data_IF_585627820748
#
_entry.id   IF_585627820748
#
_cell.length_a   1.000
_cell.length_b   1.000
_cell.length_c   1.000
_cell.angle_alpha   90.00
_cell.angle_beta   90.00
_cell.angle_gamma   90.00
#
_symmetry.space_group_name_H-M   'P 1'
#
loop_
_entity.id
_entity.type
_entity.pdbx_description
1 polymer ?
#
# COMPACT_ATOMS: atom_id res chain seq x y z
N UNK A 1 -41.87 34.72 5.67
CA UNK A 1 -41.55 33.22 4.83
C UNK A 1 -41.78 32.72 6.36
N UNK A 2 -42.29 31.44 6.19
CA UNK A 2 -42.35 30.50 7.24
C UNK A 2 -41.31 29.92 7.14
N UNK A 3 -40.87 29.32 8.63
CA UNK A 3 -39.89 28.12 9.09
C UNK A 3 -39.68 27.04 7.95
N UNK A 4 -41.00 26.90 7.40
CA UNK A 4 -41.30 25.84 6.79
C UNK A 4 -40.24 25.81 5.10
N UNK A 5 -40.74 27.29 4.68
CA UNK A 5 -40.11 27.36 3.23
C UNK A 5 -39.38 27.47 3.22
N UNK A 6 -38.04 27.72 4.41
CA UNK A 6 -36.81 28.04 4.91
C UNK A 6 -36.43 26.91 4.72
N UNK A 7 -37.09 25.87 5.42
CA UNK A 7 -36.06 24.74 5.24
C UNK A 7 -36.15 24.14 4.10
N UNK A 8 -37.37 24.07 3.38
CA UNK A 8 -37.23 23.60 1.66
C UNK A 8 -36.36 24.68 0.86
N UNK A 9 -36.40 25.17 0.97
CA UNK A 9 -35.23 26.29 0.44
C UNK A 9 -33.70 25.57 0.80
N UNK A 10 -33.70 25.26 2.16
CA UNK A 10 -32.45 25.41 2.28
C UNK A 10 -32.07 23.80 1.68
N UNK A 11 -32.97 22.74 2.03
CA UNK A 11 -32.90 21.58 2.00
C UNK A 11 -32.93 21.20 0.45
N UNK A 12 -33.20 22.33 -0.58
CA UNK A 12 -33.63 22.17 -2.05
C UNK A 12 -31.66 22.38 -2.56
N UNK A 13 -31.12 23.71 -1.64
CA UNK A 13 -29.77 23.89 -2.20
C UNK A 13 -28.50 22.97 -1.70
N UNK A 14 -29.31 22.43 -0.45
CA UNK A 14 -27.82 21.42 0.06
C UNK A 14 -28.18 19.78 -0.91
N UNK A 15 -29.29 19.01 -1.19
CA UNK A 15 -29.46 18.35 -2.42
C UNK A 15 -28.37 19.14 -3.37
N UNK A 16 -28.41 20.00 -4.12
CA UNK A 16 -28.54 20.16 -5.21
C UNK A 16 -26.77 20.08 -5.27
N UNK A 17 -26.32 21.01 -4.39
CA UNK A 17 -24.37 21.16 -3.68
C UNK A 17 -24.40 20.02 -3.75
N UNK A 18 -24.76 18.75 -2.56
CA UNK A 18 -24.29 17.69 -2.09
C UNK A 18 -24.10 16.78 -3.32
N UNK A 19 -25.17 16.67 -3.96
CA UNK A 19 -24.86 15.57 -4.74
C UNK A 19 -23.92 15.31 -5.63
N UNK A 20 -23.64 16.99 -6.03
CA UNK A 20 -22.51 16.83 -7.27
C UNK A 20 -21.35 16.44 -6.26
N UNK A 21 -21.09 17.07 -5.13
CA UNK A 21 -20.20 17.19 -4.45
C UNK A 21 -19.47 15.85 -3.52
N UNK A 22 -20.83 15.20 -3.04
CA UNK A 22 -20.37 13.90 -2.71
C UNK A 22 -19.69 12.95 -3.89
N UNK A 23 -20.30 12.55 -4.81
CA UNK A 23 -20.28 12.26 -6.05
C UNK A 23 -18.55 11.99 -5.62
N UNK A 24 -18.05 13.32 -6.05
CA UNK A 24 -16.43 13.76 -6.55
C UNK A 24 -15.69 13.00 -4.70
N UNK A 25 -16.36 13.28 -3.81
CA UNK A 25 -15.52 12.74 -2.97
C UNK A 25 -15.32 11.36 -3.19
N UNK A 26 -16.19 10.68 -3.17
CA UNK A 26 -16.21 9.28 -3.23
C UNK A 26 -15.51 8.91 -4.49
N UNK A 27 -15.34 9.22 -5.24
CA UNK A 27 -14.55 8.52 -6.60
C UNK A 27 -13.10 8.66 -6.14
N UNK A 28 -12.86 10.03 -5.40
CA UNK A 28 -11.45 10.22 -5.06
C UNK A 28 -10.58 8.74 -3.84
N UNK A 29 -11.63 8.76 -3.39
CA UNK A 29 -10.99 7.66 -2.31
C UNK A 29 -10.41 6.49 -2.98
N UNK A 30 -11.51 6.57 -4.22
CA UNK A 30 -10.66 5.00 -5.28
C UNK A 30 -9.50 5.44 -5.83
N UNK A 31 -9.13 6.43 -6.02
CA UNK A 31 -8.09 7.02 -7.06
C UNK A 31 -6.69 6.39 -6.61
N UNK A 32 -5.79 6.59 -7.52
CA UNK A 32 -4.58 5.85 -7.47
C UNK A 32 -3.60 6.41 -6.41
N UNK A 33 -3.31 5.54 -6.16
CA UNK A 33 -1.79 5.88 -4.72
C UNK A 33 -0.93 6.60 -5.48
N UNK A 34 -1.19 7.61 -4.80
CA UNK A 34 0.13 8.60 -4.86
C UNK A 34 1.57 7.82 -4.95
N UNK A 35 2.45 8.28 -6.06
CA UNK A 35 3.62 7.87 -6.23
C UNK A 35 4.61 8.09 -5.45
N UNK A 36 4.94 7.94 -4.30
CA UNK A 36 5.81 8.08 -3.14
C UNK A 36 5.16 7.43 -1.94
N UNK A 37 3.79 7.52 -1.87
CA UNK A 37 3.28 6.43 -0.67
C UNK A 37 3.61 4.71 -0.73
N UNK A 38 4.14 4.19 -2.23
CA UNK A 38 4.24 2.63 -2.43
C UNK A 38 5.88 2.80 -3.09
N UNK A 39 6.35 1.85 -2.98
CA UNK A 39 7.67 1.26 -3.88
C UNK A 39 7.53 0.18 -3.96
N UNK A 40 8.07 0.00 -5.29
CA UNK A 40 7.99 -1.95 -5.78
C UNK A 40 9.27 -2.23 -5.80
N UNK A 41 9.82 -3.28 -5.01
CA UNK A 41 11.05 -3.28 -4.73
C UNK A 41 11.40 -5.02 -5.87
N UNK A 42 12.34 -5.49 -6.68
CA UNK A 42 12.45 -6.45 -7.37
C UNK A 42 13.38 -7.39 -6.51
N UNK A 43 13.23 -8.76 -6.45
CA UNK A 43 13.94 -9.78 -6.05
C UNK A 43 15.34 -9.97 -6.90
N UNK A 44 16.18 -10.84 -6.17
CA UNK A 44 17.38 -11.16 -6.71
C UNK A 44 16.87 -12.33 -7.78
N UNK A 45 17.67 -12.00 -8.63
CA UNK A 45 17.00 -13.74 -9.79
C UNK A 45 17.92 -14.99 -9.13
N UNK A 46 16.79 -16.13 -9.07
CA UNK A 46 17.23 -17.34 -9.12
C UNK A 46 16.18 -18.24 -9.48
N UNK A 47 17.12 -18.94 -10.23
CA UNK A 47 16.67 -20.01 -11.67
C UNK A 47 16.04 -19.10 -12.61
N UNK A 48 16.46 -17.95 -12.62
CA UNK A 48 16.62 -17.61 -14.24
C UNK A 48 15.06 -15.97 -14.13
N UNK A 49 14.59 -16.12 -12.77
CA UNK A 49 13.29 -15.29 -12.36
C UNK A 49 13.48 -14.61 -11.61
N UNK A 50 12.38 -13.40 -11.16
CA UNK A 50 12.54 -12.60 -9.67
C UNK A 50 10.93 -12.29 -9.71
N UNK A 51 10.96 -12.03 -8.34
CA UNK A 51 9.54 -11.53 -7.96
C UNK A 51 9.14 -10.24 -7.81
N UNK A 52 8.51 -9.55 -7.51
CA UNK A 52 8.36 -8.28 -6.95
C UNK A 52 7.46 -8.23 -5.40
N UNK A 53 7.47 -6.99 -5.19
CA UNK A 53 7.00 -7.04 -3.61
C UNK A 53 6.44 -5.33 -3.97
N UNK A 54 5.53 -4.65 -3.28
CA UNK A 54 5.23 -3.48 -3.04
C UNK A 54 4.71 -2.64 -2.02
N UNK A 55 6.14 -2.29 -0.95
CA UNK A 55 5.51 -2.15 0.36
C UNK A 55 4.76 -0.85 0.28
N UNK A 56 4.45 -0.36 1.19
CA UNK A 56 3.65 1.01 1.69
C UNK A 56 4.46 1.56 2.86
N UNK A 57 4.40 3.11 2.26
CA UNK A 57 5.35 4.08 3.50
C UNK A 57 4.72 3.67 4.77
N UNK A 58 3.78 3.96 4.90
CA UNK A 58 3.07 3.17 5.43
C UNK A 58 3.70 2.35 6.94
N UNK A 59 3.50 1.24 5.76
CA UNK A 59 3.63 0.02 6.63
C UNK A 59 5.50 0.20 7.32
N UNK A 60 6.11 1.20 6.90
CA UNK A 60 7.71 1.38 7.57
C UNK A 60 7.65 2.24 8.66
N UNK A 61 6.70 3.70 8.17
CA UNK A 61 6.31 4.65 9.21
C UNK A 61 6.03 4.28 10.54
N UNK A 62 4.81 3.38 10.44
CA UNK A 62 4.36 2.66 11.88
C UNK A 62 4.89 1.51 12.27
N UNK A 63 5.83 1.00 11.44
CA UNK A 63 6.61 -0.89 11.86
C UNK A 63 5.63 -1.08 12.88
N UNK A 64 4.39 -1.98 12.26
CA UNK A 64 3.42 -2.90 13.20
C UNK A 64 4.17 -4.06 14.00
N UNK A 65 3.91 -3.99 15.05
CA UNK A 65 4.50 -5.05 16.26
C UNK A 65 4.35 -6.40 15.64
N UNK A 66 3.25 -6.83 14.77
CA UNK A 66 3.65 -8.21 14.06
C UNK A 66 4.15 -7.88 12.90
N UNK A 67 4.94 -6.82 12.29
CA UNK A 67 5.67 -7.04 10.94
C UNK A 67 4.17 -6.98 9.60
N UNK A 68 4.86 -6.74 8.76
CA UNK A 68 3.99 -7.04 7.53
C UNK A 68 4.20 -8.74 6.51
N UNK A 69 3.31 -8.67 6.24
CA UNK A 69 3.59 -10.25 4.82
C UNK A 69 2.63 -9.93 4.28
N UNK A 70 3.68 -10.53 3.10
CA UNK A 70 2.42 -10.15 1.50
C UNK A 70 3.29 -11.33 0.32
N UNK A 71 2.19 -11.61 -0.30
CA UNK A 71 2.64 -12.17 -1.10
C UNK A 71 3.19 -11.80 -2.38
N UNK A 72 4.47 -12.09 -3.11
CA UNK A 72 5.37 -11.65 -3.97
C UNK A 72 4.47 -11.98 -5.42
N UNK A 73 4.85 -10.75 -6.63
CA UNK A 73 4.16 -11.23 -7.92
C UNK A 73 4.39 -12.44 -8.24
N UNK A 74 3.43 -13.09 -8.80
CA UNK A 74 3.40 -14.70 -9.57
C UNK A 74 4.68 -14.10 -10.62
N UNK A 75 5.50 -15.45 -11.09
CA UNK A 75 6.50 -15.50 -11.50
C UNK A 75 6.81 -16.82 -12.07
N UNK A 76 7.20 -17.21 -13.14
CA UNK A 76 7.28 -18.93 -13.62
C UNK A 76 6.58 -19.77 -12.65
N UNK A 77 5.09 -19.42 -12.42
CA UNK A 77 4.25 -20.00 -12.36
C UNK A 77 4.06 -20.27 -10.69
N UNK A 78 4.45 -19.07 -9.99
CA UNK A 78 4.62 -19.71 -8.39
C UNK A 78 4.45 -17.99 -7.74
N UNK A 79 4.51 -17.90 -6.55
CA UNK A 79 4.70 -16.85 -5.47
C UNK A 79 5.20 -17.56 -4.26
N UNK A 80 6.08 -16.35 -3.64
CA UNK A 80 6.71 -16.71 -2.29
C UNK A 80 5.70 -15.45 -1.21
N UNK A 81 6.12 -16.09 -0.17
CA UNK A 81 5.43 -15.17 1.05
C UNK A 81 7.14 -13.93 1.56
N UNK A 82 6.60 -12.63 1.10
CA UNK A 82 7.45 -11.69 1.59
C UNK A 82 6.98 -11.45 3.23
N UNK A 83 7.75 -11.37 4.13
CA UNK A 83 7.61 -10.84 5.84
C UNK A 83 8.84 -9.92 6.40
N UNK A 84 8.14 -9.22 6.84
CA UNK A 84 9.44 -7.89 7.78
C UNK A 84 8.91 -7.93 8.80
N UNK A 85 9.89 -7.87 9.70
CA UNK A 85 9.64 -7.87 11.35
C UNK A 85 9.68 -6.81 11.95
N UNK A 86 9.21 -6.51 12.62
CA UNK A 86 9.24 -4.98 13.75
C UNK A 86 10.40 -4.22 12.81
N UNK A 87 11.30 -4.97 13.39
CA UNK A 87 12.72 -4.15 13.54
C UNK A 87 13.48 -4.22 12.39
N UNK A 88 13.09 -4.83 10.98
CA UNK A 88 13.74 -4.68 10.21
C UNK A 88 12.78 -3.93 9.40
N UNK A 89 11.26 -3.51 9.79
CA UNK A 89 10.53 -1.92 8.98
C UNK A 89 11.79 -1.10 10.02
N UNK A 90 11.63 -1.06 11.00
CA UNK A 90 12.52 -0.16 12.08
C UNK A 90 13.82 0.37 11.62
N UNK A 91 14.51 -0.61 10.90
CA UNK A 91 15.58 -0.27 10.61
C UNK A 91 15.58 0.37 9.20
N UNK A 92 14.59 -0.11 8.91
CA UNK A 92 14.01 0.59 7.35
C UNK A 92 14.13 2.13 7.83
N UNK A 93 13.45 2.53 8.49
CA UNK A 93 12.40 3.32 8.77
C UNK A 93 13.90 4.60 9.00
N UNK A 94 14.54 4.22 9.60
CA UNK A 94 15.69 4.37 9.99
C UNK A 94 17.27 4.96 9.10
N UNK A 95 16.39 4.37 7.85
CA UNK A 95 17.84 4.63 6.85
C UNK A 95 18.81 3.47 5.91
N UNK A 96 18.62 2.37 7.23
CA UNK A 96 19.34 1.23 6.42
C UNK A 96 18.38 -0.06 5.57
N UNK A 97 19.40 -0.13 4.62
CA UNK A 97 19.03 -1.35 3.49
C UNK A 97 18.81 -2.51 4.65
N UNK A 98 17.76 -3.17 4.31
CA UNK A 98 17.36 -4.67 5.27
C UNK A 98 17.32 -5.55 4.31
N UNK A 99 18.21 -6.58 4.06
CA UNK A 99 17.57 -7.98 2.82
C UNK A 99 16.31 -8.70 4.01
N UNK A 100 15.66 -9.09 3.14
CA UNK A 100 14.82 -9.80 3.54
C UNK A 100 14.69 -11.51 2.35
N UNK A 101 14.35 -12.41 2.98
CA UNK A 101 14.60 -13.68 1.95
C UNK A 101 13.04 -14.04 2.15
N UNK A 102 12.45 -14.56 1.63
CA UNK A 102 10.97 -14.81 1.38
C UNK A 102 11.33 -16.56 1.51
N UNK A 103 9.79 -16.89 1.63
CA UNK A 103 9.93 -18.08 2.15
C UNK A 103 10.06 -19.19 0.72
N UNK A 104 10.27 -20.33 1.05
CA UNK A 104 10.57 -20.90 0.13
C UNK A 104 9.30 -21.86 -0.67
N UNK A 105 9.27 -22.00 -2.13
CA UNK A 105 8.42 -22.58 -2.80
C UNK A 105 9.24 -22.99 -4.14
N UNK A 106 8.97 -23.84 -4.45
CA UNK A 106 9.50 -24.60 -5.78
C UNK A 106 10.37 -24.80 -5.77
N UNK A 107 11.30 -25.30 -4.11
CA UNK A 107 12.79 -25.77 -3.75
C UNK A 107 13.49 -24.37 -3.80
N UNK A 108 13.50 -23.40 -3.99
CA UNK A 108 14.02 -21.98 -3.72
C UNK A 108 13.41 -20.89 -3.36
N UNK A 109 14.37 -20.25 -3.05
CA UNK A 109 13.92 -18.51 -2.14
C UNK A 109 14.51 -17.27 -3.09
N UNK A 110 14.14 -16.34 -2.98
CA UNK A 110 14.53 -15.08 -2.91
C UNK A 110 14.84 -13.78 -1.80
N UNK A 111 15.58 -13.19 -2.30
CA UNK A 111 16.22 -12.49 -1.43
C UNK A 111 15.75 -10.83 -2.03
N UNK A 112 14.81 -9.88 -0.88
CA UNK A 112 14.82 -8.45 -1.55
C UNK A 112 15.56 -7.60 -0.57
N UNK A 113 15.82 -6.32 -1.21
CA UNK A 113 16.73 -5.23 -0.52
C UNK A 113 16.16 -4.29 -0.30
N UNK A 114 15.27 -4.82 0.69
CA UNK A 114 14.80 -2.82 0.48
C UNK A 114 15.18 -2.05 1.78
N UNK A 115 14.94 -0.38 1.05
CA UNK A 115 15.53 0.95 1.66
C UNK A 115 14.47 1.57 1.50
N UNK A 116 15.00 2.84 2.01
CA UNK A 116 13.89 4.14 2.24
C UNK A 116 13.66 4.76 1.58
N UNK A 117 12.92 5.07 0.73
CA UNK A 117 12.91 5.60 -0.77
C UNK A 117 11.99 7.10 -0.29
N UNK A 118 11.60 7.71 0.74
CA UNK A 118 11.19 8.80 1.01
C UNK A 118 11.33 9.69 1.76
#
# INVERSE_FOLDING_TARGET
MTRKEFLKMTFLGTCVGLGAVLTTRCSNSTSPTPSGDTKTFTSTSVQSHTHTVTVAKSDIETAPMSGISMATSSSSGHTHTFAMTQMELMSCKGGSAVTVMTSSNSGHTHDFSISKWY
#
